data_IF_221933501152
#
_entry.id   IF_221933501152
#
_cell.length_a   1.000
_cell.length_b   1.000
_cell.length_c   1.000
_cell.angle_alpha   90.00
_cell.angle_beta   90.00
_cell.angle_gamma   90.00
#
_symmetry.space_group_name_H-M   'P 1'
#
loop_
_entity.id
_entity.type
_entity.pdbx_description
1 polymer ?
#
# COMPACT_ATOMS: atom_id res chain seq x y z
N UNK A 1 1.57 24.85 -5.66
CA UNK A 1 0.59 24.41 -4.18
C UNK A 1 1.45 23.39 -3.65
N UNK A 2 1.19 23.14 -2.17
CA UNK A 2 2.22 22.37 -1.46
C UNK A 2 1.15 21.42 -1.40
N UNK A 3 1.58 19.74 -1.74
CA UNK A 3 0.92 18.67 -1.91
C UNK A 3 2.00 17.16 -1.15
N UNK A 4 1.50 16.21 -0.84
CA UNK A 4 1.84 14.85 -1.13
C UNK A 4 1.67 13.92 -1.75
N UNK A 5 2.47 13.00 -2.01
CA UNK A 5 2.48 12.43 -3.34
C UNK A 5 2.12 10.57 -2.52
N UNK A 6 1.13 9.70 -2.33
CA UNK A 6 0.55 8.62 -2.06
C UNK A 6 0.97 7.75 -2.98
N UNK A 7 1.43 6.46 -2.73
CA UNK A 7 1.83 5.17 -3.36
C UNK A 7 0.78 4.02 -2.98
N UNK A 8 0.17 3.87 -3.95
CA UNK A 8 -0.72 2.70 -4.17
C UNK A 8 -0.34 1.52 -4.00
N UNK A 9 -0.82 0.66 -2.74
CA UNK A 9 -0.78 -1.21 -2.53
C UNK A 9 -1.80 -2.06 -3.15
N UNK A 10 -1.49 -3.40 -2.79
CA UNK A 10 -1.89 -4.35 -3.63
C UNK A 10 -3.62 -4.39 -3.52
N UNK A 11 -3.91 -4.35 -4.72
CA UNK A 11 -5.70 -4.19 -4.99
C UNK A 11 -5.69 -2.89 -6.09
N UNK A 12 -4.07 -2.35 -6.58
CA UNK A 12 -4.58 -1.61 -7.39
C UNK A 12 -3.79 -2.09 -9.00
N UNK A 13 -2.84 -3.47 -8.81
CA UNK A 13 -2.61 -4.12 -10.21
C UNK A 13 -3.62 -4.16 -11.31
N UNK A 14 -3.38 -3.80 -12.50
CA UNK A 14 -4.10 -4.81 -13.52
C UNK A 14 -3.21 -5.11 -14.48
N UNK A 15 -4.04 -6.14 -14.82
CA UNK A 15 -2.84 -6.13 -16.85
C UNK A 15 -3.11 -5.39 -17.34
N UNK A 16 -2.38 -4.29 -18.07
CA UNK A 16 -2.12 -3.05 -18.90
C UNK A 16 -1.99 -1.53 -17.92
N UNK A 17 -2.03 -1.64 -16.61
CA UNK A 17 -1.48 -0.66 -15.84
C UNK A 17 -0.47 0.22 -16.10
N UNK A 18 -0.78 1.39 -16.52
CA UNK A 18 0.14 2.56 -17.05
C UNK A 18 0.23 2.48 -18.28
N UNK A 19 -0.26 2.03 -18.78
CA UNK A 19 -0.79 2.14 -20.62
C UNK A 19 -0.77 3.26 -21.32
N UNK A 20 -1.69 4.07 -20.48
CA UNK A 20 -1.98 5.47 -20.70
C UNK A 20 -0.75 6.24 -20.48
N UNK A 21 0.60 6.27 -20.57
CA UNK A 21 1.60 7.19 -20.26
C UNK A 21 2.33 6.81 -21.63
N UNK A 22 3.55 7.89 -21.86
CA UNK A 22 4.26 7.79 -23.10
C UNK A 22 5.76 8.24 -22.75
N UNK A 23 5.37 8.61 -21.34
CA UNK A 23 7.05 9.21 -20.62
C UNK A 23 7.64 7.89 -20.93
N UNK A 24 8.95 7.76 -21.36
CA UNK A 24 9.77 7.16 -21.76
C UNK A 24 10.80 6.50 -19.78
N UNK A 25 10.74 7.36 -18.92
CA UNK A 25 10.91 6.55 -17.57
C UNK A 25 9.87 5.62 -17.15
N UNK A 26 8.88 4.93 -17.88
CA UNK A 26 8.05 3.97 -17.20
C UNK A 26 8.50 2.78 -17.84
N UNK A 27 8.46 2.61 -19.69
CA UNK A 27 9.62 1.68 -20.04
C UNK A 27 10.73 1.17 -19.75
N UNK A 28 11.62 2.14 -19.29
CA UNK A 28 12.97 2.14 -18.76
C UNK A 28 12.92 1.67 -17.25
N UNK A 29 12.01 1.65 -15.99
CA UNK A 29 12.05 1.35 -14.75
C UNK A 29 11.65 -0.09 -15.03
N UNK A 30 10.66 -0.38 -15.61
CA UNK A 30 10.06 -1.85 -15.94
C UNK A 30 11.38 -2.89 -16.37
N UNK A 31 11.89 -1.80 -17.60
CA UNK A 31 12.93 -3.02 -17.91
C UNK A 31 14.15 -3.28 -16.58
N UNK A 32 14.49 -2.55 -15.96
CA UNK A 32 15.34 -2.17 -15.48
C UNK A 32 15.03 -3.20 -13.79
N UNK A 33 13.80 -2.96 -13.46
CA UNK A 33 12.99 -3.94 -12.43
C UNK A 33 12.84 -5.48 -13.15
N UNK A 34 12.94 -6.32 -14.55
CA UNK A 34 13.37 -7.13 -14.95
C UNK A 34 14.54 -7.61 -14.86
N UNK A 35 15.87 -7.06 -14.85
CA UNK A 35 16.94 -7.33 -14.40
C UNK A 35 17.24 -7.86 -13.14
N UNK A 36 16.96 -6.91 -12.33
CA UNK A 36 16.84 -7.22 -10.57
C UNK A 36 16.57 -8.40 -10.48
N UNK A 37 15.38 -8.60 -11.12
CA UNK A 37 14.64 -9.62 -10.37
C UNK A 37 14.77 -10.75 -11.16
N UNK A 38 15.07 -10.62 -12.38
CA UNK A 38 15.57 -12.16 -13.20
C UNK A 38 14.34 -12.54 -13.63
N UNK A 39 13.15 -12.22 -13.93
CA UNK A 39 11.99 -12.47 -14.54
C UNK A 39 11.34 -11.14 -15.12
N UNK A 40 10.97 -11.32 -16.40
CA UNK A 40 10.44 -10.41 -17.11
C UNK A 40 8.72 -9.51 -16.81
N UNK A 41 9.14 -8.29 -15.92
CA UNK A 41 7.62 -7.39 -15.07
C UNK A 41 7.45 -7.23 -15.93
N UNK A 42 7.89 -6.43 -17.29
CA UNK A 42 7.54 -5.82 -18.42
C UNK A 42 6.18 -6.28 -19.14
N UNK A 43 6.30 -8.14 -19.21
CA UNK A 43 5.32 -8.68 -19.97
C UNK A 43 4.41 -8.92 -19.11
N UNK A 44 4.81 -9.41 -17.68
CA UNK A 44 3.64 -9.49 -17.26
C UNK A 44 2.57 -8.88 -16.49
N UNK A 45 3.30 -7.41 -16.66
CA UNK A 45 2.45 -6.14 -16.20
C UNK A 45 1.76 -5.84 -17.78
N UNK A 46 2.31 -5.78 -18.89
CA UNK A 46 1.69 -5.52 -19.79
C UNK A 46 0.52 -6.66 -20.72
N UNK A 47 0.95 -7.96 -20.61
CA UNK A 47 -0.09 -9.16 -20.67
C UNK A 47 -0.16 -9.90 -20.44
N UNK A 48 -0.03 -9.78 -18.90
CA UNK A 48 -0.46 -10.84 -17.51
C UNK A 48 0.07 -12.64 -18.10
N UNK A 49 -0.28 -13.61 -17.70
CA UNK A 49 -1.96 -13.37 -17.26
C UNK A 49 -1.64 -12.61 -15.52
N UNK A 50 -3.61 -12.03 -15.69
CA UNK A 50 -3.77 -11.77 -14.50
C UNK A 50 -4.19 -12.45 -13.03
N UNK A 51 -3.67 -13.89 -13.23
CA UNK A 51 -3.30 -14.69 -12.32
C UNK A 51 -2.21 -14.57 -11.67
N UNK A 52 -1.08 -14.78 -12.56
CA UNK A 52 -0.27 -14.48 -11.83
C UNK A 52 0.53 -12.95 -11.17
N UNK A 53 -0.16 -12.13 -12.24
CA UNK A 53 0.52 -10.87 -11.56
C UNK A 53 -0.25 -10.70 -10.54
N UNK A 54 -1.67 -11.30 -9.42
CA UNK A 54 -2.06 -10.98 -8.55
C UNK A 54 -1.51 -12.28 -7.54
N UNK A 55 -0.53 -13.06 -7.93
CA UNK A 55 0.34 -13.85 -6.30
C UNK A 55 0.98 -12.26 -5.82
N UNK A 56 0.91 -12.59 -4.71
CA UNK A 56 1.07 -11.90 -3.71
C UNK A 56 3.08 -11.35 -4.20
N UNK A 57 3.80 -12.31 -4.26
CA UNK A 57 5.20 -12.22 -4.69
C UNK A 57 5.85 -11.74 -5.97
N UNK A 58 4.36 -11.48 -7.02
CA UNK A 58 4.70 -11.16 -8.18
C UNK A 58 4.09 -9.50 -8.55
N UNK A 59 2.73 -9.44 -7.62
CA UNK A 59 1.68 -7.75 -7.36
C UNK A 59 3.17 -7.25 -6.88
N UNK A 60 3.95 -7.39 -5.72
CA UNK A 60 4.66 -6.86 -5.03
C UNK A 60 5.52 -5.34 -6.08
N UNK A 61 6.80 -6.78 -5.66
CA UNK A 61 7.78 -5.77 -6.90
C UNK A 61 6.99 -5.19 -8.27
N UNK A 62 5.91 -5.77 -8.77
CA UNK A 62 5.42 -5.47 -10.29
C UNK A 62 4.59 -3.66 -9.75
N UNK A 63 4.01 -3.34 -8.65
CA UNK A 63 3.60 -2.15 -7.78
C UNK A 63 4.30 -1.34 -7.39
N UNK A 64 5.97 -2.05 -7.06
CA UNK A 64 6.91 -1.03 -6.50
C UNK A 64 7.08 -0.52 -7.49
N UNK A 65 7.55 -1.16 -8.78
CA UNK A 65 8.20 -0.88 -10.23
C UNK A 65 7.29 0.39 -10.87
N UNK A 66 5.72 -0.01 -11.05
CA UNK A 66 4.94 1.19 -11.26
C UNK A 66 4.98 2.51 -10.44
N UNK A 67 4.79 2.06 -9.05
CA UNK A 67 4.83 3.75 -8.37
C UNK A 67 6.38 4.44 -8.99
N UNK A 68 7.44 3.59 -9.01
CA UNK A 68 8.39 3.80 -9.19
C UNK A 68 9.09 4.94 -10.51
N UNK A 69 7.95 3.73 -11.36
CA UNK A 69 8.30 4.44 -12.94
C UNK A 69 7.09 6.08 -12.92
N UNK A 70 6.06 6.40 -11.94
CA UNK A 70 5.31 7.04 -12.05
C UNK A 70 6.15 8.20 -11.23
N UNK A 71 6.56 7.98 -10.46
CA UNK A 71 7.48 9.10 -9.72
C UNK A 71 8.78 9.36 -10.23
N UNK A 72 9.52 8.77 -10.87
CA UNK A 72 10.59 9.22 -12.09
C UNK A 72 10.18 10.17 -12.99
N UNK A 73 8.40 9.65 -13.89
CA UNK A 73 7.98 10.57 -14.83
C UNK A 73 7.31 12.35 -14.37
N UNK A 74 7.51 11.86 -13.06
CA UNK A 74 6.85 13.12 -12.42
C UNK A 74 8.10 14.10 -12.08
N UNK A 75 9.34 13.29 -11.44
CA UNK A 75 10.25 14.30 -11.24
C UNK A 75 10.99 14.77 -13.01
N UNK A 76 10.97 14.19 -13.58
CA UNK A 76 10.60 14.83 -15.17
C UNK A 76 9.88 16.20 -15.70
N UNK A 77 8.92 16.04 -15.01
CA UNK A 77 8.32 17.97 -14.70
C UNK A 77 9.50 18.79 -14.35
N UNK A 78 10.32 18.62 -13.38
CA UNK A 78 10.93 19.83 -12.75
C UNK A 78 10.00 20.90 -12.13
N UNK A 79 8.89 20.06 -10.73
CA UNK A 79 8.30 20.84 -10.44
C UNK A 79 8.95 20.51 -8.62
N UNK A 80 7.89 21.83 -7.55
CA UNK A 80 8.39 21.86 -6.46
C UNK A 80 8.30 20.28 -6.02
N UNK A 81 9.45 19.78 -4.91
CA UNK A 81 9.16 18.37 -4.42
C UNK A 81 8.24 18.71 -3.42
N UNK A 82 7.26 17.60 -3.17
CA UNK A 82 6.65 16.95 -2.16
C UNK A 82 6.79 17.80 -1.39
N UNK A 83 5.73 18.16 0.10
CA UNK A 83 6.29 18.37 1.12
C UNK A 83 6.12 16.90 1.92
N UNK A 84 5.58 15.81 1.94
CA UNK A 84 5.51 14.45 2.19
C UNK A 84 4.81 13.79 1.29
N UNK A 85 5.51 12.15 2.27
CA UNK A 85 4.93 10.60 1.04
C UNK A 85 4.59 10.63 2.36
N UNK A 86 3.31 9.00 1.30
CA UNK A 86 2.80 8.18 2.24
C UNK A 86 2.87 6.40 1.09
N UNK A 87 2.83 5.80 1.89
CA UNK A 87 2.47 4.72 1.19
C UNK A 87 1.38 3.54 1.71
N UNK A 88 0.17 2.67 0.93
CA UNK A 88 -0.53 2.04 1.91
C UNK A 88 -0.15 0.91 1.54
N UNK A 89 0.10 -0.29 2.85
CA UNK A 89 0.80 -1.28 2.70
C UNK A 89 2.47 -1.40 1.79
N UNK A 90 2.16 -2.35 1.18
CA UNK A 90 3.61 -1.83 -0.04
C UNK A 90 3.67 -0.60 -0.88
N UNK A 91 2.94 0.56 -0.53
CA UNK A 91 3.33 1.53 -1.54
C UNK A 91 4.27 2.48 -0.07
N UNK A 92 4.26 2.14 1.51
CA UNK A 92 5.32 2.37 1.87
C UNK A 92 6.70 2.32 1.72
N UNK A 93 7.00 1.27 1.03
CA UNK A 93 8.35 0.66 0.29
C UNK A 93 8.85 1.84 -0.83
N UNK A 94 7.87 2.36 -1.88
CA UNK A 94 7.72 2.82 -3.09
C UNK A 94 7.80 4.65 -2.43
N UNK A 95 7.51 4.89 -1.33
CA UNK A 95 7.37 5.81 -0.59
C UNK A 95 8.98 6.07 -0.50
N UNK A 96 9.64 5.08 0.33
CA UNK A 96 10.76 5.10 1.14
C UNK A 96 11.91 5.16 -0.06
N UNK A 97 11.87 4.38 -1.90
CA UNK A 97 12.47 4.99 -2.66
C UNK A 97 12.61 5.74 -3.10
N UNK A 98 11.08 6.85 -3.54
CA UNK A 98 10.87 8.08 -4.03
C UNK A 98 11.82 8.88 -3.20
N UNK A 99 11.61 8.75 -1.71
CA UNK A 99 12.49 9.61 -0.44
C UNK A 99 13.80 9.25 -0.64
N UNK A 100 14.46 8.37 -1.44
CA UNK A 100 16.07 8.14 -1.20
C UNK A 100 16.23 7.54 -0.50
N UNK A 101 15.38 7.05 0.55
CA UNK A 101 15.71 6.28 1.76
C UNK A 101 16.13 4.55 1.65
N UNK A 102 15.62 4.34 0.29
CA UNK A 102 16.21 2.70 -0.25
C UNK A 102 16.69 2.93 -1.48
N UNK A 103 17.47 1.92 -2.23
CA UNK A 103 17.38 1.79 -3.06
C UNK A 103 16.49 0.91 -4.18
N UNK A 104 16.25 1.29 -5.34
CA UNK A 104 15.33 0.60 -6.13
C UNK A 104 15.63 -0.84 -6.38
N UNK A 105 16.54 -1.07 -6.62
CA UNK A 105 17.04 -2.44 -6.95
C UNK A 105 16.68 -3.87 -5.31
N UNK A 106 17.38 -2.92 -4.05
CA UNK A 106 17.17 -3.64 -3.12
C UNK A 106 15.76 -3.58 -2.86
N UNK A 107 14.97 -2.43 -2.90
CA UNK A 107 13.30 -2.67 -2.16
C UNK A 107 13.14 -3.69 -3.13
N UNK A 108 12.77 -3.74 -4.81
CA UNK A 108 12.31 -4.64 -5.61
C UNK A 108 12.62 -6.26 -5.13
N UNK A 109 14.04 -6.81 -4.63
CA UNK A 109 13.89 -7.90 -3.91
C UNK A 109 13.88 -8.20 -2.45
N UNK A 110 13.50 -7.21 -2.14
CA UNK A 110 12.76 -6.88 -0.51
C UNK A 110 11.52 -7.24 -0.76
N UNK A 111 11.22 -6.53 -1.39
CA UNK A 111 9.15 -6.35 -1.54
C UNK A 111 8.74 -8.05 -2.32
N UNK A 112 9.82 -8.47 -3.32
CA UNK A 112 9.15 -9.98 -4.14
C UNK A 112 9.54 -10.92 -2.86
N UNK A 113 10.71 -10.54 -1.72
CA UNK A 113 11.00 -11.31 -0.39
C UNK A 113 9.66 -11.21 0.45
N UNK A 114 9.46 -10.36 0.67
CA UNK A 114 8.09 -9.46 1.36
C UNK A 114 7.19 -10.62 1.23
N UNK A 115 6.51 -10.38 -0.38
CA UNK A 115 5.69 -11.56 -0.92
C UNK A 115 5.43 -12.68 -0.58
N UNK A 116 6.39 -13.42 -0.75
CA UNK A 116 7.06 -14.84 -0.90
C UNK A 116 6.93 -15.05 0.89
N UNK A 117 7.33 -14.34 1.97
CA UNK A 117 7.58 -14.45 3.09
C UNK A 117 5.93 -14.37 3.51
N UNK A 118 4.81 -13.48 3.05
CA UNK A 118 3.07 -13.16 3.75
C UNK A 118 2.73 -14.61 2.99
N UNK A 119 2.83 -15.10 2.02
CA UNK A 119 2.15 -16.26 1.14
C UNK A 119 2.57 -17.67 1.95
N UNK A 120 3.60 -17.37 2.12
CA UNK A 120 4.38 -18.65 3.44
C UNK A 120 3.97 -18.81 4.69
N UNK A 121 3.38 -17.63 4.95
CA UNK A 121 2.76 -17.42 6.36
C UNK A 121 1.49 -18.40 7.29
N UNK A 122 0.82 -18.41 6.38
CA UNK A 122 -0.37 -19.71 6.41
C UNK A 122 -0.84 -20.37 5.35
N UNK A 123 -1.03 -21.89 5.90
CA UNK A 123 -1.80 -22.41 4.35
C UNK A 123 -2.56 -22.20 3.42
N UNK A 124 -2.62 -22.49 2.46
CA UNK A 124 -3.55 -21.92 1.34
C UNK A 124 -4.88 -22.15 1.92
N UNK A 125 -5.53 -21.29 1.71
CA UNK A 125 -7.36 -21.20 2.10
C UNK A 125 -7.61 -21.19 3.50
N UNK A 126 -6.40 -21.19 4.49
CA UNK A 126 -6.90 -20.87 6.06
C UNK A 126 -7.04 -19.65 6.44
N UNK A 127 -6.78 -18.33 5.96
CA UNK A 127 -7.03 -17.18 6.14
C UNK A 127 -7.60 -16.27 5.28
N UNK A 128 -7.48 -14.96 5.27
CA UNK A 128 -7.72 -14.09 4.17
C UNK A 128 -8.47 -12.78 4.50
N UNK A 129 -9.00 -11.78 4.01
CA UNK A 129 -9.27 -10.54 4.47
C UNK A 129 -10.83 -10.21 3.98
N UNK A 130 -11.72 -9.39 4.60
CA UNK A 130 -12.85 -9.13 4.39
C UNK A 130 -13.07 -7.43 4.79
N UNK A 131 -13.36 -6.94 4.03
CA UNK A 131 -13.94 -5.46 4.48
C UNK A 131 -15.11 -5.13 5.10
N UNK A 132 -15.46 -4.53 5.74
CA UNK A 132 -16.53 -4.02 7.14
C UNK A 132 -17.28 -2.51 6.60
N UNK A 133 -18.16 -2.31 5.52
CA UNK A 133 -18.25 -1.20 5.58
C UNK A 133 -19.68 -0.59 6.05
N UNK A 134 -19.41 0.88 6.54
CA UNK A 134 -20.69 1.49 7.37
C UNK A 134 -20.47 1.34 9.06
N UNK A 135 -19.78 0.71 9.45
CA UNK A 135 -19.36 0.51 10.92
C UNK A 135 -18.09 1.36 11.29
N UNK A 136 -18.10 2.12 12.07
CA UNK A 136 -17.32 3.03 12.87
C UNK A 136 -16.33 2.13 13.59
N UNK A 137 -14.75 2.79 13.71
CA UNK A 137 -13.34 1.39 13.81
C UNK A 137 -13.36 1.11 14.97
N UNK A 138 -14.00 2.07 16.00
CA UNK A 138 -13.99 1.07 17.18
C UNK A 138 -15.37 0.41 17.43
N UNK A 139 -16.61 0.41 16.67
CA UNK A 139 -17.17 -0.75 16.49
C UNK A 139 -16.98 -1.95 16.06
N UNK A 140 -16.01 -1.84 14.61
CA UNK A 140 -15.56 -3.32 14.07
C UNK A 140 -14.16 -3.76 14.91
N UNK A 141 -13.46 -2.97 15.72
CA UNK A 141 -12.89 -3.41 16.83
C UNK A 141 -13.26 -4.40 18.13
N UNK A 142 -14.52 -3.68 18.74
CA UNK A 142 -15.55 -4.34 19.27
C UNK A 142 -16.13 -5.52 19.03
N UNK A 143 -16.76 -5.65 17.83
CA UNK A 143 -17.25 -6.66 16.61
C UNK A 143 -15.96 -8.27 16.62
N UNK A 144 -14.47 -7.81 16.16
CA UNK A 144 -13.58 -8.42 16.18
C UNK A 144 -13.15 -9.44 17.58
N UNK A 145 -13.39 -8.19 18.35
CA UNK A 145 -13.36 -9.02 20.23
C UNK A 145 -14.17 -10.10 20.40
N UNK A 146 -15.80 -9.79 20.17
CA UNK A 146 -17.07 -10.16 20.60
C UNK A 146 -16.65 -12.19 19.61
N UNK A 147 -15.93 -12.12 18.54
CA UNK A 147 -15.24 -13.60 18.19
C UNK A 147 -15.75 -14.49 19.32
N UNK A 148 -15.99 -15.42 19.48
CA UNK A 148 -16.42 -16.86 20.39
C UNK A 148 -15.16 -17.47 20.20
N UNK A 149 -14.52 -17.65 19.09
CA UNK A 149 -13.91 -18.80 18.59
C UNK A 149 -12.17 -17.99 18.85
N UNK A 150 -11.12 -19.22 19.00
CA UNK A 150 -9.62 -18.94 19.38
C UNK A 150 -9.00 -18.34 18.21
N UNK A 151 -9.53 -18.25 16.71
CA UNK A 151 -9.23 -18.04 15.16
C UNK A 151 -8.82 -16.73 15.24
N UNK A 152 -7.71 -16.05 14.61
CA UNK A 152 -7.11 -14.55 15.03
C UNK A 152 -8.48 -14.20 14.07
N UNK A 153 -8.79 -12.94 14.53
CA UNK A 153 -9.55 -11.82 13.91
C UNK A 153 -9.84 -10.76 14.36
N UNK A 154 -8.92 -9.50 13.38
CA UNK A 154 -7.93 -8.75 13.50
C UNK A 154 -8.35 -7.49 12.52
N UNK A 155 -8.64 -5.94 13.24
CA UNK A 155 -8.88 -5.36 12.48
C UNK A 155 -7.86 -4.70 11.88
N UNK A 156 -7.55 -4.53 10.17
CA UNK A 156 -6.11 -4.30 9.81
C UNK A 156 -5.77 -3.19 8.92
N UNK A 157 -7.17 -2.71 8.25
CA UNK A 157 -6.82 -1.52 7.03
C UNK A 157 -8.02 -0.44 7.54
N UNK A 158 -7.65 0.28 8.33
CA UNK A 158 -8.34 1.21 8.73
C UNK A 158 -8.22 2.74 7.55
N UNK A 159 -9.23 2.42 6.34
CA UNK A 159 -8.80 3.14 5.18
C UNK A 159 -9.53 4.15 4.98
N UNK A 160 -10.95 4.15 5.69
CA UNK A 160 -11.60 5.46 5.68
C UNK A 160 -12.66 5.30 6.42
N UNK A 161 -13.47 6.70 6.99
CA UNK A 161 -14.48 6.53 8.31
C UNK A 161 -15.68 5.68 7.79
N UNK A 162 -16.03 4.54 8.74
CA UNK A 162 -16.94 3.76 7.75
C UNK A 162 -16.18 2.41 7.06
N UNK A 163 -14.86 2.12 6.74
CA UNK A 163 -14.12 1.37 6.06
C UNK A 163 -12.90 0.88 6.80
N UNK A 164 -13.46 -0.44 7.21
CA UNK A 164 -12.20 -0.98 7.76
C UNK A 164 -11.84 -2.33 7.48
N UNK A 165 -10.55 -2.78 7.14
CA UNK A 165 -10.46 -4.16 6.58
C UNK A 165 -9.73 -4.80 7.50
N UNK A 166 -10.35 -6.44 7.97
CA UNK A 166 -10.33 -7.26 9.10
C UNK A 166 -9.74 -8.62 8.23
N UNK A 167 -8.71 -9.13 8.70
CA UNK A 167 -8.05 -9.60 8.74
C UNK A 167 -8.05 -11.14 9.44
N UNK A 168 -8.17 -12.45 9.05
CA UNK A 168 -7.94 -13.88 9.81
C UNK A 168 -8.19 -15.32 9.25
N UNK A 169 -8.34 -15.86 10.22
CA UNK A 169 -8.78 -17.24 9.79
C UNK A 169 -9.81 -17.34 9.12
N UNK A 170 -10.12 -18.68 8.30
CA UNK A 170 -11.26 -19.04 7.73
C UNK A 170 -12.63 -18.62 8.32
N UNK A 171 -12.54 -19.39 9.24
CA UNK A 171 -13.62 -19.40 10.22
C UNK A 171 -14.37 -18.25 10.89
N UNK A 172 -13.46 -17.53 11.40
CA UNK A 172 -13.51 -16.03 11.83
C UNK A 172 -14.04 -15.46 11.14
N UNK A 173 -13.57 -15.11 9.86
CA UNK A 173 -13.90 -14.52 8.46
C UNK A 173 -15.13 -14.33 8.27
N UNK A 174 -15.78 -16.00 7.85
CA UNK A 174 -16.90 -16.73 8.00
C UNK A 174 -18.31 -16.21 8.73
N UNK A 175 -17.61 -15.94 10.18
CA UNK A 175 -18.76 -15.59 11.08
C UNK A 175 -18.80 -14.22 11.24
N UNK A 176 -17.62 -13.37 10.89
CA UNK A 176 -17.84 -11.78 10.74
C UNK A 176 -19.01 -11.38 9.51
N UNK A 177 -18.71 -12.19 8.59
CA UNK A 177 -19.53 -12.39 7.32
C UNK A 177 -20.92 -12.58 7.35
N UNK A 178 -21.39 -13.39 8.65
CA UNK A 178 -22.71 -13.93 8.59
C UNK A 178 -23.23 -12.88 10.18
N UNK A 179 -22.44 -12.76 10.70
CA UNK A 179 -22.87 -11.87 11.78
C UNK A 179 -22.47 -10.49 11.94
N UNK A 180 -22.05 -9.85 11.21
CA UNK A 180 -21.50 -8.27 11.13
C UNK A 180 -22.71 -7.32 10.22
N UNK A 181 -23.39 -7.69 9.62
CA UNK A 181 -24.83 -6.88 9.55
C UNK A 181 -25.79 -6.95 11.17
N UNK A 182 -25.59 -7.91 11.92
CA UNK A 182 -26.69 -7.55 12.95
C UNK A 182 -25.90 -6.47 14.08
N UNK A 183 -24.70 -6.51 14.03
CA UNK A 183 -23.52 -5.66 14.64
C UNK A 183 -23.66 -4.14 13.98
N UNK A 184 -24.54 -3.91 12.75
CA UNK A 184 -24.71 -2.74 12.39
C UNK A 184 -23.77 -2.01 11.10
N UNK A 185 -23.05 -3.02 10.64
CA UNK A 185 -22.60 -3.13 9.33
C UNK A 185 -23.50 -3.11 8.19
N UNK A 186 -23.22 -2.26 7.14
CA UNK A 186 -24.16 -1.88 6.62
C UNK A 186 -23.30 -3.52 5.09
N UNK A 187 -22.60 -3.47 5.24
CA UNK A 187 -21.89 -4.45 4.00
C UNK A 187 -21.05 -5.06 4.90
N UNK A 188 -20.51 -6.47 4.70
CA UNK A 188 -19.26 -7.28 4.67
C UNK A 188 -19.03 -8.24 3.56
N UNK A 189 -17.81 -8.14 2.94
CA UNK A 189 -17.32 -8.44 2.07
C UNK A 189 -16.10 -8.80 1.66
N UNK A 190 -16.17 -10.06 1.33
CA UNK A 190 -14.58 -10.91 1.46
C UNK A 190 -13.80 -10.33 0.14
N UNK A 191 -12.33 -10.53 0.12
CA UNK A 191 -11.74 -9.60 -0.44
C UNK A 191 -11.21 -10.57 -1.33
N UNK A 192 -10.87 -10.63 -3.03
CA UNK A 192 -10.00 -11.52 -3.48
C UNK A 192 -8.77 -11.73 -3.44
N UNK A 193 -8.45 -11.93 -1.76
CA UNK A 193 -7.09 -11.94 -1.47
C UNK A 193 -6.60 -13.60 -0.19
N UNK A 194 -6.02 -14.21 -0.51
CA UNK A 194 -5.63 -15.17 0.37
C UNK A 194 -4.92 -14.94 1.50
N UNK A 195 -3.81 -14.52 1.52
CA UNK A 195 -3.32 -13.82 2.27
C UNK A 195 -3.60 -13.07 3.70
N UNK A 196 -3.95 -13.51 5.15
CA UNK A 196 -4.29 -12.30 5.97
C UNK A 196 -3.30 -11.64 6.54
N UNK A 197 -3.09 -10.21 5.94
CA UNK A 197 -2.23 -9.30 5.47
C UNK A 197 -2.09 -8.38 7.33
N UNK A 198 -1.16 -7.73 7.96
CA UNK A 198 -1.41 -6.91 8.81
C UNK A 198 -2.18 -7.57 10.33
N UNK A 199 -1.78 -8.81 10.53
CA UNK A 199 -2.86 -9.35 12.01
C UNK A 199 -1.32 -9.84 12.39
N UNK A 200 -1.59 -10.26 13.42
CA UNK A 200 -0.63 -11.73 14.39
C UNK A 200 -0.02 -12.72 13.71
N UNK A 201 -1.02 -13.35 12.84
CA UNK A 201 -0.45 -14.39 11.78
C UNK A 201 0.72 -14.06 11.20
N UNK A 202 0.98 -13.09 10.55
CA UNK A 202 2.25 -12.47 9.83
C UNK A 202 3.21 -12.37 10.58
N UNK A 203 3.50 -12.63 11.96
CA UNK A 203 4.29 -12.60 12.93
C UNK A 203 6.00 -12.92 12.51
N UNK A 204 5.69 -14.41 12.49
CA UNK A 204 6.72 -15.53 12.01
C UNK A 204 7.01 -15.10 10.31
N UNK A 205 6.74 -14.46 9.50
CA UNK A 205 6.80 -13.69 7.95
C UNK A 205 7.62 -12.31 8.49
N UNK A 206 7.28 -11.63 9.56
CA UNK A 206 7.97 -10.75 10.19
C UNK A 206 9.16 -10.67 10.52
N UNK A 207 9.62 -11.49 11.32
CA UNK A 207 10.86 -12.20 12.03
C UNK A 207 11.47 -11.94 11.06
N UNK A 208 11.18 -12.92 9.82
CA UNK A 208 12.36 -13.16 8.51
C UNK A 208 12.57 -12.33 7.61
N UNK A 209 11.77 -11.38 7.79
CA UNK A 209 11.25 -10.01 7.05
C UNK A 209 12.59 -9.04 7.31
N UNK A 210 13.00 -8.97 9.03
CA UNK A 210 13.60 -8.14 9.60
C UNK A 210 15.36 -8.58 9.69
N UNK A 211 15.70 -9.82 9.44
CA UNK A 211 16.80 -10.35 9.06
C UNK A 211 17.23 -9.49 7.86
N UNK A 212 16.51 -9.60 6.89
CA UNK A 212 16.55 -9.07 5.51
C UNK A 212 17.40 -7.61 5.25
N UNK A 213 15.97 -7.09 6.21
CA UNK A 213 15.57 -5.85 6.64
C UNK A 213 17.25 -5.18 7.28
N UNK A 214 17.77 -5.65 8.32
CA UNK A 214 19.22 -5.59 8.84
C UNK A 214 20.20 -5.51 8.31
N UNK A 215 20.14 -6.24 6.99
CA UNK A 215 21.09 -6.25 5.76
C UNK A 215 21.46 -5.61 4.48
N UNK A 216 20.01 -4.54 4.69
CA UNK A 216 19.21 -4.01 3.57
C UNK A 216 20.01 -2.45 4.00
N UNK A 217 21.01 -1.56 3.41
CA UNK A 217 21.00 -0.02 3.29
C UNK A 217 20.05 0.42 3.25
N UNK A 218 19.75 1.42 4.42
CA UNK A 218 18.03 2.31 4.85
C UNK A 218 19.49 3.53 4.46
N UNK A 219 18.81 4.67 4.12
CA UNK A 219 19.45 6.10 4.51
C UNK A 219 18.54 6.74 4.64
N UNK A 220 18.64 8.26 5.47
CA UNK A 220 17.57 9.29 5.95
C UNK A 220 16.95 9.89 4.76
N UNK A 221 15.72 9.25 4.55
CA UNK A 221 14.90 9.90 3.56
C UNK A 221 14.95 11.75 3.68
N UNK A 222 15.09 12.13 2.46
CA UNK A 222 15.15 13.19 1.81
C UNK A 222 13.95 14.09 1.97
N UNK A 223 12.58 13.32 1.70
CA UNK A 223 11.60 13.75 1.87
C UNK A 223 10.84 12.98 2.94
N UNK A 224 9.93 13.24 3.84
CA UNK A 224 9.38 12.94 5.10
C UNK A 224 8.42 11.68 4.73
N UNK A 225 8.51 10.73 4.93
CA UNK A 225 7.29 9.53 5.27
C UNK A 225 7.13 9.24 6.06
N UNK A 226 5.85 9.30 6.17
CA UNK A 226 4.85 8.84 6.89
C UNK A 226 4.51 7.44 7.08
N UNK A 227 4.71 6.02 7.89
CA UNK A 227 5.10 5.31 8.12
C UNK A 227 3.51 4.55 8.68
N UNK A 228 2.83 3.48 8.39
CA UNK A 228 1.33 2.58 8.14
C UNK A 228 1.21 2.51 9.97
N UNK A 229 2.52 2.10 10.72
CA UNK A 229 2.24 1.76 11.85
C UNK A 229 1.18 2.69 13.01
N UNK A 230 1.99 3.91 12.38
CA UNK A 230 1.26 5.33 13.44
C UNK A 230 1.14 6.01 12.86
N UNK A 231 1.08 6.68 11.78
CA UNK A 231 0.71 7.85 10.79
C UNK A 231 2.24 8.60 11.30
N UNK A 232 3.31 8.60 11.57
CA UNK A 232 4.23 9.43 11.89
C UNK A 232 5.60 8.94 11.09
N UNK A 233 6.14 9.91 10.71
CA UNK A 233 7.90 9.73 9.69
C UNK A 233 8.87 9.25 10.41
N UNK A 234 10.12 8.98 10.01
CA UNK A 234 10.84 8.08 10.50
C UNK A 234 12.52 8.98 9.96
N UNK A 235 13.48 9.21 10.62
CA UNK A 235 14.30 10.02 9.97
C UNK A 235 15.70 9.15 10.30
N UNK A 236 15.77 7.89 10.70
CA UNK A 236 16.54 6.70 11.26
C UNK A 236 16.35 5.50 10.60
N UNK A 237 17.69 4.63 10.15
CA UNK A 237 17.31 3.40 9.49
C UNK A 237 16.73 2.29 10.35
N UNK A 238 16.99 2.56 11.90
CA UNK A 238 16.80 1.55 12.47
C UNK A 238 15.24 2.01 12.78
N UNK A 239 14.70 3.12 13.07
CA UNK A 239 13.42 3.50 13.28
C UNK A 239 12.22 3.13 12.01
N UNK A 240 13.06 3.31 10.67
CA UNK A 240 12.43 2.73 9.61
C UNK A 240 12.51 1.00 9.35
N UNK A 241 13.58 0.38 9.81
CA UNK A 241 13.89 -1.31 9.60
C UNK A 241 12.32 -1.68 11.10
N UNK A 242 12.04 -1.33 11.86
CA UNK A 242 11.32 -1.48 12.86
C UNK A 242 10.06 -1.45 12.14
N UNK A 243 9.58 0.00 11.69
CA UNK A 243 8.40 0.62 11.27
C UNK A 243 7.68 -1.00 10.06
N UNK A 244 8.76 -1.01 9.06
CA UNK A 244 8.56 -1.95 8.08
C UNK A 244 8.57 -3.40 8.41
N UNK A 245 9.13 -4.11 9.55
CA UNK A 245 9.05 -5.10 10.02
C UNK A 245 7.29 -5.62 10.98
N UNK A 246 6.87 -4.97 11.65
CA UNK A 246 5.97 -4.37 12.45
C UNK A 246 5.10 -3.76 11.69
N UNK A 247 4.97 -3.30 10.34
CA UNK A 247 3.90 -3.30 9.38
C UNK A 247 3.05 -4.53 9.06
N UNK A 248 3.88 -5.85 8.96
CA UNK A 248 3.49 -7.07 8.51
C UNK A 248 2.36 -7.58 9.19
N UNK A 249 2.64 -7.19 10.55
CA UNK A 249 1.85 -7.69 12.05
C UNK A 249 0.78 -6.86 12.51
N UNK A 250 1.07 -6.11 12.34
CA UNK A 250 0.07 -4.50 12.81
C UNK A 250 -0.68 -3.87 11.76
N UNK A 251 -1.84 -3.01 11.90
CA UNK A 251 -2.53 -2.15 11.05
C UNK A 251 -2.19 -1.00 10.37
N UNK A 252 -2.20 -1.26 9.14
CA UNK A 252 -2.22 0.29 8.57
C UNK A 252 -3.07 1.36 9.00
N UNK A 253 -3.00 1.98 9.40
CA UNK A 253 -3.56 3.39 9.42
C UNK A 253 -3.63 5.01 8.61
N UNK A 254 -4.74 4.22 7.49
CA UNK A 254 -4.57 5.44 6.78
C UNK A 254 -5.30 6.68 6.84
N UNK A 255 -6.87 6.12 7.58
CA UNK A 255 -7.64 7.66 7.63
C UNK A 255 -6.50 8.72 8.54
N UNK A 256 -5.47 8.01 9.77
CA UNK A 256 -5.22 9.13 10.09
C UNK A 256 -3.71 9.08 9.71
N UNK A 257 -3.34 8.63 8.90
CA UNK A 257 -1.85 9.44 7.80
C UNK A 257 -2.77 10.61 6.88
N UNK A 258 -3.85 10.30 6.47
CA UNK A 258 -3.89 11.34 5.63
C UNK A 258 -4.53 12.84 6.48
N UNK A 259 -5.16 12.29 7.41
CA UNK A 259 -5.60 13.13 8.75
C UNK A 259 -4.41 14.27 9.01
N UNK A 260 -3.11 13.55 9.10
CA UNK A 260 -2.00 14.15 10.16
C UNK A 260 -1.37 15.01 8.62
N UNK A 261 -1.47 14.67 7.56
CA UNK A 261 -1.17 14.88 6.22
C UNK A 261 -1.82 16.43 6.16
N UNK A 262 -3.38 16.60 6.29
CA UNK A 262 -3.79 17.54 6.09
C UNK A 262 -4.10 18.63 7.31
N UNK A 263 -3.59 17.51 8.50
CA UNK A 263 -3.23 18.59 9.78
C UNK A 263 -1.71 19.50 9.47
N UNK A 264 -1.08 19.13 8.61
CA UNK A 264 0.15 20.04 8.41
C UNK A 264 -0.18 21.01 7.22
N UNK A 265 -1.26 21.21 6.55
CA UNK A 265 -1.05 22.36 5.70
C UNK A 265 -1.70 21.60 4.04
N UNK A 266 -1.73 19.98 3.99
CA UNK A 266 -1.77 19.79 3.16
C UNK A 266 -2.80 19.24 2.72
N UNK A 267 -3.49 19.94 1.26
CA UNK A 267 -4.98 19.81 1.07
C UNK A 267 -4.56 18.89 -0.87
N UNK A 268 -3.61 18.61 -1.31
CA UNK A 268 -3.07 18.16 -2.90
C UNK A 268 -2.85 16.80 -2.44
N UNK A 269 -3.64 15.64 -2.87
CA UNK A 269 -2.90 14.20 -2.59
C UNK A 269 -2.71 14.01 -4.30
N UNK A 270 -1.74 13.46 -4.38
CA UNK A 270 -1.46 12.76 -5.83
C UNK A 270 -1.03 11.20 -5.74
N UNK A 271 -1.68 10.94 -6.31
CA UNK A 271 -2.14 9.33 -6.37
C UNK A 271 -0.87 8.46 -7.07
N UNK A 272 0.62 8.31 -6.99
CA UNK A 272 1.51 7.84 -7.85
C UNK A 272 1.80 6.48 -7.97
N UNK A 273 0.96 5.85 -9.04
CA UNK A 273 0.91 4.77 -9.49
C UNK A 273 -0.33 4.23 -10.33
N UNK A 274 -0.70 3.16 -10.36
CA UNK A 274 -1.52 2.59 -10.55
C UNK A 274 -2.85 2.93 -10.28
N UNK A 275 -4.08 2.90 -10.68
CA UNK A 275 -5.12 3.04 -10.33
C UNK A 275 -5.72 4.37 -9.62
N UNK A 276 -7.11 4.62 -8.80
CA UNK A 276 -7.63 5.38 -8.68
C UNK A 276 -7.98 4.84 -7.02
N UNK A 277 -7.31 4.16 -6.19
CA UNK A 277 -8.21 3.72 -5.04
C UNK A 277 -7.57 4.66 -3.30
N UNK A 278 -6.36 5.17 -3.60
CA UNK A 278 -6.00 6.27 -2.86
C UNK A 278 -6.96 7.80 -2.86
N UNK A 279 -7.08 8.09 -4.21
CA UNK A 279 -7.66 8.85 -4.63
C UNK A 279 -9.46 8.73 -3.82
N UNK A 280 -9.77 7.42 -3.89
CA UNK A 280 -11.08 7.33 -3.68
C UNK A 280 -11.49 7.17 -2.14
N UNK A 281 -10.21 6.99 -1.47
CA UNK A 281 -10.17 6.90 0.29
C UNK A 281 -10.22 8.42 0.15
N UNK A 282 -9.17 9.18 -0.19
CA UNK A 282 -8.98 10.32 -0.31
C UNK A 282 -9.91 11.49 -0.01
N UNK A 283 -11.10 11.29 -0.71
CA UNK A 283 -12.51 12.22 -0.88
C UNK A 283 -13.22 11.32 0.32
N UNK A 284 -13.60 10.07 1.13
CA UNK A 284 -13.89 9.53 2.00
C UNK A 284 -13.49 10.25 3.74
N UNK A 285 -12.45 10.68 3.17
CA UNK A 285 -11.16 11.18 4.50
C UNK A 285 -11.76 12.30 4.69
N UNK A 286 -11.85 13.16 3.35
CA UNK A 286 -11.54 14.39 3.52
C UNK A 286 -12.42 14.83 2.72
N UNK A 287 -13.39 15.71 3.47
CA UNK A 287 -14.84 16.64 2.46
C UNK A 287 -13.84 17.11 1.16
N UNK A 288 -12.98 18.16 1.44
CA UNK A 288 -12.27 19.74 1.58
C UNK A 288 -10.93 18.88 -0.01
N UNK A 289 -10.36 18.16 1.07
CA UNK A 289 -9.24 17.32 -0.05
C UNK A 289 -9.23 17.32 -1.17
N UNK A 290 -8.21 17.73 -2.37
CA UNK A 290 -7.83 17.35 -3.28
C UNK A 290 -6.93 16.27 -3.95
N UNK A 291 -7.66 15.12 -4.23
CA UNK A 291 -6.94 13.99 -4.64
C UNK A 291 -7.01 13.74 -6.82
N UNK A 292 -5.87 13.59 -6.92
CA UNK A 292 -5.85 13.82 -9.20
C UNK A 292 -4.41 11.93 -8.54
N UNK A 293 -4.89 11.05 -9.82
CA UNK A 293 -4.54 10.18 -9.82
C UNK A 293 -3.54 10.67 -10.76
N UNK A 294 -2.16 10.02 -10.84
CA UNK A 294 -1.03 10.05 -11.70
C UNK A 294 -1.28 8.80 -12.55
N UNK A 295 -2.16 8.01 -12.82
CA UNK A 295 -2.07 6.57 -13.53
C UNK A 295 -2.05 6.50 -15.04
N UNK A 296 -1.66 7.87 -15.48
CA UNK A 296 -1.94 7.90 -17.03
C UNK A 296 -1.27 9.43 -17.46
N UNK A 297 -1.03 9.62 -18.43
CA UNK A 297 -0.81 11.07 -18.93
C UNK A 297 -1.59 12.14 -19.00
N UNK A 298 -2.66 11.98 -19.11
CA UNK A 298 -3.86 13.18 -18.78
C UNK A 298 -3.76 13.59 -16.95
N UNK A 299 -3.67 12.48 -16.21
CA UNK A 299 -3.76 12.94 -14.95
C UNK A 299 -1.97 13.43 -14.21
N UNK A 300 -1.31 12.88 -15.04
CA UNK A 300 -0.05 13.55 -14.79
C UNK A 300 0.38 15.12 -14.65
N UNK A 301 -0.54 15.19 -15.98
CA UNK A 301 -0.63 17.11 -16.75
C UNK A 301 -1.49 17.96 -15.91
N UNK A 302 -2.72 17.21 -15.63
CA UNK A 302 -3.64 17.77 -15.01
C UNK A 302 -2.99 18.26 -13.29
N UNK A 303 -2.71 17.46 -12.84
CA UNK A 303 -1.67 17.53 -11.30
C UNK A 303 -0.65 18.52 -11.70
N UNK A 304 0.21 18.42 -12.61
CA UNK A 304 0.81 19.09 -12.67
C UNK A 304 1.03 20.68 -12.88
N UNK A 305 -0.25 21.18 -13.80
CA UNK A 305 -0.99 22.63 -13.61
C UNK A 305 -1.23 22.68 -12.18
N UNK A 306 -1.96 21.65 -11.73
CA UNK A 306 -2.41 22.04 -10.11
C UNK A 306 -1.24 22.55 -8.94
N UNK A 307 0.47 21.88 -9.48
CA UNK A 307 1.41 22.32 -8.68
C UNK A 307 1.87 23.51 -8.87
N UNK A 308 1.94 23.82 -10.17
CA UNK A 308 2.47 25.05 -10.91
C UNK A 308 1.72 26.36 -10.57
N UNK A 309 -0.02 26.08 -10.30
CA UNK A 309 -0.39 27.15 -9.42
C UNK A 309 -0.45 27.50 -8.48
#
# INVERSE_FOLDING_TARGET
MKYALLFPGQGSQAVGMLSGHVAPEIAATFAEASEVLGWDVTRLVKEGPAEELNRTERTQPALLAAGVAVWRAWQSQSLPAPLALAGHSLGEYTALVAAGALNFADALKLVELRGQLMQAAVPAGTGGMVAVIGLEDDKVEALCKSYPGAEVLEPVNFNAPGQVVVAGQTAALDWLAANGKAHGARMVMKLPVSVPSHCSLMRHAADKLAIRLAETPIHQPAIPVSHNLDALPRVDANGIRRALTEQLYRPVRWTATIQNLHGQGLSLFLECGPGKVLCGLGKRILAEGRSVSLEDAAGLSAAADLVRA
#
